data_IF_809302954161
#
_entry.id   IF_809302954161
#
_cell.length_a   1.000
_cell.length_b   1.000
_cell.length_c   1.000
_cell.angle_alpha   90.00
_cell.angle_beta   90.00
_cell.angle_gamma   90.00
#
_symmetry.space_group_name_H-M   'P 1'
#
loop_
_entity.id
_entity.type
_entity.pdbx_description
1 polymer ?
#
# COMPACT_ATOMS: atom_id res chain seq x y z
N UNK A 1 -28.10 -14.30 19.12
CA UNK A 1 -28.31 -13.34 17.54
C UNK A 1 -27.16 -12.65 17.86
N UNK A 2 -26.08 -13.71 17.08
CA UNK A 2 -24.75 -12.92 16.86
C UNK A 2 -24.92 -12.26 15.52
N UNK A 3 -24.39 -10.71 16.20
CA UNK A 3 -24.51 -9.74 14.86
C UNK A 3 -23.18 -9.73 14.41
N UNK A 4 -23.51 -9.95 12.85
CA UNK A 4 -22.48 -10.25 11.96
C UNK A 4 -21.38 -9.00 11.86
N UNK A 5 -20.04 -9.74 12.27
CA UNK A 5 -18.98 -8.63 12.41
C UNK A 5 -18.72 -8.52 10.48
N UNK A 6 -19.24 -6.88 10.70
CA UNK A 6 -19.14 -6.18 9.47
C UNK A 6 -17.41 -6.54 9.22
N UNK A 7 -16.85 -7.06 8.65
CA UNK A 7 -15.49 -6.47 7.68
C UNK A 7 -15.53 -5.25 7.16
N UNK A 8 -14.78 -4.68 8.10
CA UNK A 8 -14.37 -3.09 7.63
C UNK A 8 -13.47 -3.04 6.38
N UNK A 9 -13.91 -2.45 5.16
CA UNK A 9 -13.00 -2.33 3.58
C UNK A 9 -11.92 -1.19 4.21
N UNK A 10 -10.56 -1.70 3.98
CA UNK A 10 -9.47 -0.59 3.96
C UNK A 10 -9.35 0.50 2.86
N UNK A 11 -9.62 -0.69 1.57
CA UNK A 11 -9.86 0.00 0.12
C UNK A 11 -10.89 0.51 -0.21
N UNK A 12 -11.05 1.16 -1.27
CA UNK A 12 -12.57 1.99 -1.87
C UNK A 12 -12.71 1.06 -3.25
N UNK A 13 -13.41 0.15 -3.12
CA UNK A 13 -13.51 -0.93 -4.73
C UNK A 13 -14.00 0.63 -5.89
N UNK A 14 -13.10 0.18 -6.91
CA UNK A 14 -13.28 0.09 -7.91
C UNK A 14 -13.37 -0.94 -9.23
N UNK A 15 -14.33 -0.35 -10.60
CA UNK A 15 -15.13 -1.21 -11.13
C UNK A 15 -14.56 -2.20 -12.24
N UNK A 16 -12.77 -1.18 -12.91
CA UNK A 16 -11.99 -0.84 -13.56
C UNK A 16 -10.71 -1.21 -12.99
N UNK A 17 -9.62 -2.38 -13.34
CA UNK A 17 -8.35 -2.87 -12.87
C UNK A 17 -8.22 -2.45 -11.31
N UNK A 18 -9.40 -2.96 -10.14
CA UNK A 18 -9.34 -2.89 -8.74
C UNK A 18 -7.84 -2.77 -8.07
N UNK A 19 -7.92 -2.15 -7.65
CA UNK A 19 -6.55 -2.25 -6.24
C UNK A 19 -6.43 -3.11 -5.63
N UNK A 20 -5.26 -3.72 -5.07
CA UNK A 20 -5.47 -5.17 -4.40
C UNK A 20 -3.85 -4.37 -3.42
N UNK A 21 -4.38 -5.23 -1.86
CA UNK A 21 -3.14 -5.12 -1.05
C UNK A 21 -2.13 -5.98 -1.30
N UNK A 22 -1.13 -5.88 -1.30
CA UNK A 22 0.68 -6.65 -1.97
C UNK A 22 1.30 -6.11 -0.99
N UNK A 23 1.43 -5.69 0.21
CA UNK A 23 1.94 -6.04 1.38
C UNK A 23 1.16 -4.98 2.69
N UNK A 24 1.95 -5.15 3.94
CA UNK A 24 1.10 -4.50 5.29
C UNK A 24 2.20 -4.86 5.97
N UNK A 25 2.76 -3.53 6.91
CA UNK A 25 3.80 -3.39 7.68
C UNK A 25 3.39 -3.10 8.76
N UNK A 26 3.19 -2.91 10.28
CA UNK A 26 3.45 -1.83 11.34
C UNK A 26 4.83 -1.32 11.13
N UNK A 27 4.67 -0.09 11.36
CA UNK A 27 5.97 0.96 11.60
C UNK A 27 6.11 1.64 13.27
N UNK A 28 6.99 1.33 13.29
CA UNK A 28 7.56 1.80 14.77
C UNK A 28 8.59 2.63 14.19
N UNK A 29 9.19 3.83 15.21
CA UNK A 29 9.97 4.61 15.14
C UNK A 29 11.62 4.07 15.16
N UNK A 30 11.39 2.64 14.63
CA UNK A 30 12.67 2.46 14.29
C UNK A 30 13.15 2.33 12.55
N UNK A 31 11.82 2.47 11.63
CA UNK A 31 11.72 2.40 10.88
C UNK A 31 11.51 3.92 10.21
N UNK A 32 12.12 3.85 9.33
CA UNK A 32 12.32 5.38 8.18
C UNK A 32 12.25 5.16 7.05
N UNK A 33 12.59 4.64 6.14
CA UNK A 33 12.58 4.12 4.70
C UNK A 33 11.47 2.66 4.53
N UNK A 34 10.91 3.36 3.20
CA UNK A 34 10.55 1.95 2.69
C UNK A 34 11.09 1.57 1.16
N UNK A 35 11.23 0.73 0.33
CA UNK A 35 11.21 0.18 -0.33
C UNK A 35 10.35 -0.92 -0.92
N UNK A 36 10.00 -0.66 -2.32
CA UNK A 36 8.97 -1.10 -3.17
C UNK A 36 9.54 -1.63 -4.01
N UNK A 37 8.94 -2.90 -4.74
CA UNK A 37 9.44 -4.58 -5.31
C UNK A 37 8.87 -4.45 -6.63
N UNK A 38 9.25 -4.16 -7.76
CA UNK A 38 8.42 -5.18 -8.78
C UNK A 38 9.37 -6.20 -9.08
N UNK A 39 9.25 -7.30 -10.33
CA UNK A 39 10.14 -7.89 -11.12
C UNK A 39 11.51 -8.12 -11.66
N UNK A 40 11.39 -6.58 -11.84
CA UNK A 40 12.87 -5.99 -12.14
C UNK A 40 13.26 -4.71 -11.68
N UNK A 41 12.28 -4.08 -10.68
CA UNK A 41 12.91 -2.56 -10.32
C UNK A 41 12.52 -2.56 -9.07
N UNK A 42 12.85 -1.31 -8.65
CA UNK A 42 13.10 -0.88 -6.77
C UNK A 42 12.84 0.64 -6.93
N UNK A 43 11.91 0.65 -5.52
CA UNK A 43 11.86 2.43 -5.71
C UNK A 43 12.00 2.73 -4.20
N UNK A 44 12.51 3.83 -3.66
CA UNK A 44 12.86 3.89 -2.07
C UNK A 44 12.57 5.29 -1.49
N UNK A 45 11.62 5.29 -0.80
CA UNK A 45 11.52 6.91 0.05
C UNK A 45 11.04 7.00 1.62
N UNK A 46 11.22 7.77 2.04
CA UNK A 46 10.88 7.92 3.26
C UNK A 46 9.82 7.77 3.85
N UNK A 47 9.67 7.23 5.25
CA UNK A 47 8.28 6.72 5.18
C UNK A 47 7.36 7.77 5.90
N UNK A 48 7.92 9.05 6.37
CA UNK A 48 7.61 10.40 6.83
C UNK A 48 6.90 10.93 5.90
N UNK A 49 7.27 10.67 4.55
CA UNK A 49 6.47 11.38 3.24
C UNK A 49 5.66 11.51 2.57
N UNK A 50 4.86 10.03 3.53
CA UNK A 50 3.97 9.32 3.18
C UNK A 50 2.49 9.79 3.27
N UNK A 51 2.03 10.48 3.12
CA UNK A 51 0.55 11.06 3.13
C UNK A 51 -0.05 10.23 4.01
N UNK A 52 -0.72 10.43 5.50
CA UNK A 52 -2.00 9.60 6.27
C UNK A 52 -3.04 10.06 5.63
N UNK A 53 -3.87 8.58 5.32
CA UNK A 53 -4.98 8.80 4.65
C UNK A 53 -6.07 8.11 5.34
N UNK A 54 -7.25 8.69 5.58
CA UNK A 54 -8.28 7.59 6.47
C UNK A 54 -8.59 6.13 5.54
N UNK A 55 -9.76 5.64 6.80
CA UNK A 55 -9.57 4.52 5.65
C UNK A 55 -10.91 4.48 4.53
N UNK A 56 -11.30 3.74 3.62
CA UNK A 56 -12.17 3.76 2.40
C UNK A 56 -11.21 4.51 1.25
N UNK A 57 -10.46 4.54 1.28
CA UNK A 57 -8.95 5.57 0.55
C UNK A 57 -8.05 4.50 -0.10
N UNK A 58 -7.92 4.99 -1.36
CA UNK A 58 -7.40 3.82 -2.48
C UNK A 58 -5.33 4.68 -2.01
N UNK A 59 -5.57 5.45 -1.19
CA UNK A 59 -3.83 6.50 -0.59
C UNK A 59 -3.76 7.51 -2.19
N UNK A 60 -2.46 7.89 -2.38
CA UNK A 60 -1.95 7.98 -3.55
C UNK A 60 -1.05 7.09 -4.37
N UNK A 61 -0.55 7.70 -5.31
CA UNK A 61 0.62 6.88 -6.00
C UNK A 61 1.70 7.46 -5.88
N UNK A 62 2.99 5.86 -6.01
CA UNK A 62 4.16 6.26 -5.52
C UNK A 62 4.56 6.00 -7.12
N UNK A 63 4.59 4.95 -7.63
CA UNK A 63 5.39 4.66 -8.99
C UNK A 63 4.24 4.38 -10.27
N UNK A 64 4.16 4.73 -11.43
CA UNK A 64 3.93 4.03 -12.56
C UNK A 64 3.57 2.76 -12.80
N UNK A 65 2.57 2.01 -13.23
CA UNK A 65 3.22 0.46 -13.20
C UNK A 65 3.54 0.19 -14.46
N UNK A 66 3.21 0.87 -15.50
CA UNK A 66 3.26 0.91 -16.86
C UNK A 66 4.47 0.72 -17.24
N UNK A 67 5.47 2.01 -16.39
CA UNK A 67 6.99 1.61 -16.50
C UNK A 67 7.95 0.71 -15.69
N UNK A 68 6.96 1.06 -14.00
CA UNK A 68 7.93 0.39 -13.07
C UNK A 68 7.49 -1.29 -12.79
N UNK A 69 6.39 -1.58 -13.48
CA UNK A 69 5.35 -3.18 -13.93
C UNK A 69 5.29 -2.91 -12.41
N UNK A 70 4.59 -3.89 -12.22
CA UNK A 70 3.49 -4.19 -10.93
C UNK A 70 4.01 -4.53 -9.74
N UNK A 71 3.83 -3.85 -8.67
CA UNK A 71 4.19 -3.74 -7.21
C UNK A 71 4.21 -5.42 -6.99
N UNK A 72 5.07 -6.00 -6.05
CA UNK A 72 4.99 -7.89 -5.98
C UNK A 72 5.41 -7.64 -4.03
N UNK A 73 6.20 -6.67 -3.60
CA UNK A 73 6.41 -7.09 -2.28
C UNK A 73 6.77 -5.51 -1.86
N UNK A 74 7.03 -5.12 -0.70
CA UNK A 74 7.31 -3.36 -0.04
C UNK A 74 8.41 -4.27 1.61
N UNK A 75 9.74 -3.97 1.76
CA UNK A 75 10.66 -4.05 2.49
C UNK A 75 9.91 -2.29 3.68
N UNK A 76 10.23 -2.17 5.02
CA UNK A 76 10.86 -1.46 5.51
C UNK A 76 11.68 -1.20 6.28
N UNK A 77 12.67 -0.87 6.79
CA UNK A 77 13.57 -0.43 7.36
C UNK A 77 13.64 0.71 8.31
#
# INVERSE_FOLDING_TARGET
MLKSTTWNNFIKRIKENPHRIVAAHVVTGEHSQYTLYSKSNEEHGLINDIHKSEQYTNGSFIVDTDDFGEVIDMYIS
#
